data_IF_523197834658
#
_entry.id   IF_523197834658
#
_cell.length_a   1.000
_cell.length_b   1.000
_cell.length_c   1.000
_cell.angle_alpha   90.00
_cell.angle_beta   90.00
_cell.angle_gamma   90.00
#
_symmetry.space_group_name_H-M   'P 1'
#
loop_
_entity.id
_entity.type
_entity.pdbx_description
1 polymer ?
#
# COMPACT_ATOMS: atom_id res chain seq x y z
N UNK A 1 21.51 -8.89 -12.57
CA UNK A 1 21.60 -8.23 -11.64
C UNK A 1 20.26 -7.36 -11.57
N UNK A 2 20.09 -6.65 -12.18
CA UNK A 2 18.31 -5.93 -11.84
C UNK A 2 17.18 -6.96 -11.85
N UNK A 3 17.19 -7.86 -12.95
CA UNK A 3 16.07 -8.54 -13.34
C UNK A 3 15.94 -9.78 -13.02
N UNK A 4 17.36 -10.71 -12.46
CA UNK A 4 17.45 -11.77 -11.05
C UNK A 4 16.68 -11.39 -9.54
N UNK A 5 17.29 -9.62 -9.40
CA UNK A 5 16.78 -9.31 -8.17
C UNK A 5 15.13 -8.80 -8.08
N UNK A 6 14.71 -8.49 -9.19
CA UNK A 6 13.02 -8.63 -9.58
C UNK A 6 12.65 -9.60 -9.63
N UNK A 7 13.37 -10.69 -10.08
CA UNK A 7 12.45 -12.33 -10.28
C UNK A 7 12.66 -13.51 -8.73
N UNK A 8 13.75 -12.84 -7.68
CA UNK A 8 13.43 -12.79 -6.61
C UNK A 8 13.12 -12.88 -5.25
N UNK A 9 12.44 -11.31 -5.84
CA UNK A 9 12.01 -10.44 -4.88
C UNK A 9 10.24 -11.00 -5.31
N UNK A 10 10.04 -10.78 -6.65
CA UNK A 10 8.92 -11.86 -6.67
C UNK A 10 8.46 -12.93 -6.47
N UNK A 11 9.34 -14.11 -6.70
CA UNK A 11 9.27 -15.12 -5.77
C UNK A 11 9.25 -14.98 -4.54
N UNK A 12 9.81 -14.37 -3.38
CA UNK A 12 9.53 -14.35 -2.15
C UNK A 12 8.21 -13.55 -1.82
N UNK A 13 7.49 -12.50 -2.46
CA UNK A 13 6.19 -12.08 -2.57
C UNK A 13 5.01 -13.14 -2.71
N UNK A 14 5.53 -13.90 -3.35
CA UNK A 14 4.17 -15.10 -3.83
C UNK A 14 4.13 -16.60 -2.91
N UNK A 15 5.46 -15.97 -1.72
CA UNK A 15 5.39 -17.67 -0.79
C UNK A 15 4.30 -17.74 0.05
N UNK A 16 3.33 -16.26 0.59
CA UNK A 16 2.52 -16.21 1.34
C UNK A 16 1.23 -17.02 1.28
N UNK A 17 1.26 -17.42 -0.54
CA UNK A 17 0.02 -18.39 -0.43
C UNK A 17 0.33 -20.01 -0.40
N UNK A 18 1.90 -20.34 0.28
CA UNK A 18 2.05 -21.99 0.46
C UNK A 18 1.18 -22.45 1.79
N UNK A 19 0.84 -23.50 1.76
CA UNK A 19 -0.34 -23.88 2.52
C UNK A 19 0.02 -24.83 3.47
N UNK A 20 1.75 -24.98 3.82
CA UNK A 20 2.16 -25.90 4.76
C UNK A 20 3.17 -25.16 5.69
N UNK A 21 2.81 -23.75 6.10
CA UNK A 21 3.60 -23.08 7.25
C UNK A 21 2.47 -22.87 8.13
N UNK A 22 2.96 -23.60 9.52
CA UNK A 22 1.79 -23.22 10.07
C UNK A 22 2.33 -22.14 10.85
N UNK A 23 1.94 -20.73 11.00
CA UNK A 23 2.59 -19.86 10.70
C UNK A 23 2.11 -19.60 12.63
N UNK A 24 3.15 -19.23 13.52
CA UNK A 24 3.04 -18.75 14.75
C UNK A 24 3.08 -17.00 14.71
N UNK A 25 2.55 -16.19 15.53
CA UNK A 25 2.88 -14.48 15.63
C UNK A 25 4.31 -14.24 15.31
N UNK A 26 4.95 -14.95 16.21
CA UNK A 26 6.57 -13.97 15.48
C UNK A 26 7.34 -14.50 14.02
N UNK A 27 6.42 -15.26 13.63
CA UNK A 27 6.81 -16.06 12.01
C UNK A 27 6.04 -14.98 10.95
N UNK A 28 4.90 -14.50 11.38
CA UNK A 28 4.01 -13.56 10.90
C UNK A 28 4.49 -12.42 10.29
N UNK A 29 5.11 -11.65 11.23
CA UNK A 29 5.73 -10.45 11.65
C UNK A 29 7.07 -10.45 10.68
N UNK A 30 7.67 -12.08 10.98
CA UNK A 30 9.26 -12.10 10.05
C UNK A 30 8.62 -12.03 8.43
N UNK A 31 7.77 -12.68 8.47
CA UNK A 31 6.79 -12.66 7.11
C UNK A 31 6.39 -11.36 6.29
N UNK A 32 5.32 -10.42 6.98
CA UNK A 32 5.55 -9.12 6.43
C UNK A 32 6.70 -8.47 6.35
N UNK A 33 7.85 -8.13 7.47
CA UNK A 33 8.91 -7.72 7.25
C UNK A 33 9.68 -8.29 5.60
N UNK A 34 9.84 -9.53 5.66
CA UNK A 34 10.29 -9.94 4.73
C UNK A 34 9.68 -9.19 3.16
N UNK A 35 8.20 -9.72 3.19
CA UNK A 35 7.76 -9.38 2.13
C UNK A 35 7.83 -7.46 2.08
N UNK A 36 7.36 -6.94 2.88
CA UNK A 36 8.25 -5.45 2.31
C UNK A 36 9.71 -5.33 1.94
N UNK A 37 10.18 -5.38 2.41
CA UNK A 37 11.89 -5.82 2.45
C UNK A 37 11.63 -6.34 0.76
N UNK A 38 10.96 -7.38 0.34
CA UNK A 38 11.18 -8.13 -0.96
C UNK A 38 10.08 -7.23 -2.29
N UNK A 39 9.62 -6.13 -1.62
CA UNK A 39 8.46 -4.84 -2.38
C UNK A 39 9.77 -4.23 -2.93
N UNK A 40 10.06 -3.20 -1.19
CA UNK A 40 11.12 -2.59 -1.62
C UNK A 40 12.46 -2.96 -3.00
N UNK A 41 13.10 -4.34 -2.47
CA UNK A 41 13.80 -4.76 -3.80
C UNK A 41 12.82 -4.85 -5.17
N UNK A 42 11.91 -5.06 -5.10
CA UNK A 42 11.09 -4.94 -6.78
C UNK A 42 11.17 -3.46 -7.33
N UNK A 43 10.47 -3.05 -6.54
CA UNK A 43 10.13 -1.19 -7.03
C UNK A 43 11.49 -0.79 -7.48
N UNK A 44 12.47 -0.94 -6.35
CA UNK A 44 13.64 -0.56 -7.03
C UNK A 44 14.43 -0.93 -8.38
N UNK A 45 13.98 -2.51 -8.44
CA UNK A 45 15.16 -3.28 -9.60
C UNK A 45 13.49 -2.22 -10.84
N UNK A 46 12.60 -2.61 -10.64
CA UNK A 46 11.35 -2.50 -11.57
C UNK A 46 12.05 -0.51 -11.86
N UNK A 47 12.47 0.25 -11.79
CA UNK A 47 12.86 1.56 -11.83
C UNK A 47 14.42 1.47 -12.64
N UNK A 48 15.15 0.41 -11.95
CA UNK A 48 16.80 0.39 -12.39
C UNK A 48 16.20 -0.23 -13.97
N UNK A 49 15.32 -0.84 -14.26
CA UNK A 49 15.04 -1.22 -15.56
C UNK A 49 13.76 -0.66 -16.63
N UNK A 50 14.05 0.39 -16.00
CA UNK A 50 13.06 1.78 -16.44
C UNK A 50 11.47 1.18 -16.70
N UNK A 51 10.93 0.76 -16.06
CA UNK A 51 9.45 -0.59 -16.01
C UNK A 51 9.08 0.73 -14.93
N UNK A 52 9.15 1.70 -14.60
CA UNK A 52 8.46 2.55 -13.41
C UNK A 52 6.53 2.52 -13.86
N UNK A 53 6.45 2.72 -15.54
CA UNK A 53 4.97 3.03 -15.34
C UNK A 53 4.13 1.87 -15.28
N UNK A 54 5.18 0.33 -15.18
CA UNK A 54 4.33 -1.19 -14.86
C UNK A 54 4.38 -1.07 -12.95
N UNK A 55 5.17 -0.59 -12.38
CA UNK A 55 5.46 -0.72 -10.80
C UNK A 55 4.01 -1.05 -10.02
N UNK A 56 2.72 -0.09 -10.22
CA UNK A 56 1.60 -0.24 -9.44
C UNK A 56 0.75 -1.80 -9.87
N UNK A 57 0.97 -1.83 -11.35
CA UNK A 57 0.46 -3.28 -12.13
C UNK A 57 0.92 -4.77 -11.82
N UNK A 58 2.54 -4.14 -11.31
CA UNK A 58 2.85 -5.66 -10.90
C UNK A 58 2.76 -6.00 -9.33
N UNK A 59 2.61 -4.90 -8.92
CA UNK A 59 2.57 -4.98 -6.89
C UNK A 59 1.26 -5.24 -6.78
N UNK A 60 -0.17 -5.02 -7.82
CA UNK A 60 -1.14 -5.08 -7.43
C UNK A 60 -1.48 -6.93 -7.87
N UNK A 61 -0.51 -7.28 -9.06
CA UNK A 61 -0.51 -8.57 -9.30
C UNK A 61 -0.09 -9.50 -8.38
N UNK A 62 1.04 -9.50 -7.89
CA UNK A 62 1.86 -10.26 -6.79
C UNK A 62 1.22 -10.18 -5.32
N UNK A 63 0.78 -9.04 -4.76
CA UNK A 63 0.19 -8.99 -3.70
C UNK A 63 -1.28 -9.26 -3.98
N UNK A 64 -1.60 -10.03 -4.59
CA UNK A 64 -3.41 -9.74 -5.25
C UNK A 64 -4.80 -8.95 -5.00
N UNK A 65 -4.26 -8.07 -3.73
CA UNK A 65 -5.71 -6.85 -3.26
C UNK A 65 -4.29 -6.31 -3.19
N UNK A 66 -4.69 -4.78 -3.17
CA UNK A 66 -3.89 -3.57 -3.60
C UNK A 66 -4.16 -3.12 -1.48
N UNK A 67 -4.90 -3.29 -0.48
CA UNK A 67 -4.89 -3.31 0.91
C UNK A 67 -3.40 -4.11 1.40
N UNK A 68 -3.04 -5.27 0.24
CA UNK A 68 -2.15 -6.37 0.81
C UNK A 68 -0.36 -5.78 0.43
N UNK A 69 -0.38 -4.86 -0.03
CA UNK A 69 0.68 -3.81 -0.53
C UNK A 69 0.96 -3.25 1.05
N UNK A 70 2.65 -3.84 1.16
CA UNK A 70 2.89 -2.57 2.45
C UNK A 70 2.76 -1.04 2.30
N UNK A 71 2.57 -0.56 3.02
CA UNK A 71 2.57 1.41 2.55
C UNK A 71 3.91 1.66 2.09
N UNK A 72 5.10 1.54 2.87
CA UNK A 72 6.26 2.02 1.85
C UNK A 72 6.51 1.74 0.53
N UNK A 73 6.42 0.59 0.12
CA UNK A 73 6.40 -0.14 -0.96
C UNK A 73 5.07 0.67 -2.30
N UNK A 74 4.30 1.09 -1.88
CA UNK A 74 3.40 1.69 -2.25
C UNK A 74 3.65 3.19 -2.91
N UNK A 75 4.07 3.72 -1.42
CA UNK A 75 4.46 5.23 -1.28
C UNK A 75 5.82 5.06 -2.44
N UNK A 76 7.19 4.16 -1.97
CA UNK A 76 7.82 4.22 -3.00
C UNK A 76 7.27 4.06 -4.70
N UNK A 77 6.29 3.21 -4.74
CA UNK A 77 6.12 2.99 -6.07
C UNK A 77 5.42 4.11 -6.95
N UNK A 78 4.94 4.96 -6.46
CA UNK A 78 3.81 5.99 -6.76
C UNK A 78 4.56 7.08 -7.10
N UNK A 79 5.72 7.23 -6.10
CA UNK A 79 6.62 8.60 -6.12
C UNK A 79 7.72 8.42 -7.21
N UNK A 80 8.03 6.67 -7.58
CA UNK A 80 8.71 6.60 -8.97
C UNK A 80 7.94 7.10 -9.99
N UNK A 81 6.49 7.04 -10.07
CA UNK A 81 5.92 6.67 -11.31
C UNK A 81 6.07 8.71 -11.39
N UNK A 82 5.43 9.30 -10.33
CA UNK A 82 5.60 10.54 -10.19
C UNK A 82 6.36 11.18 -10.87
N UNK A 83 7.86 11.26 -10.26
CA UNK A 83 8.86 11.51 -10.62
C UNK A 83 9.41 11.17 -11.90
N UNK A 84 9.33 10.55 -12.66
CA UNK A 84 9.34 10.14 -14.35
C UNK A 84 8.12 10.54 -14.90
N UNK A 85 7.60 11.50 -14.56
CA UNK A 85 6.55 11.88 -15.36
C UNK A 85 5.13 11.37 -15.98
N UNK A 86 5.31 10.16 -15.01
CA UNK A 86 4.60 8.69 -15.77
C UNK A 86 3.19 8.44 -14.09
N UNK A 87 2.60 9.39 -13.78
CA UNK A 87 1.34 9.40 -13.29
C UNK A 87 0.14 7.77 -13.43
N UNK A 88 0.17 7.99 -14.46
CA UNK A 88 -0.66 6.97 -15.03
C UNK A 88 -1.36 5.51 -14.40
N UNK A 89 -2.40 5.98 -13.85
CA UNK A 89 -3.41 4.99 -13.02
C UNK A 89 -3.52 5.41 -11.13
N UNK A 90 -1.94 6.13 -11.16
CA UNK A 90 -1.66 6.63 -9.94
C UNK A 90 -2.58 7.41 -8.94
N UNK A 91 -3.80 8.05 -9.68
CA UNK A 91 -4.61 8.52 -8.93
C UNK A 91 -5.93 7.17 -8.44
N UNK A 92 -6.51 6.49 -9.24
CA UNK A 92 -6.93 5.85 -9.38
C UNK A 92 -6.62 4.31 -8.52
N UNK A 93 -5.32 4.03 -8.16
CA UNK A 93 -4.74 3.29 -7.45
C UNK A 93 -4.68 3.41 -6.21
N UNK A 94 -3.91 5.46 -5.96
CA UNK A 94 -4.78 5.38 -4.52
C UNK A 94 -6.12 5.89 -3.80
N UNK A 95 -7.18 6.10 -4.85
CA UNK A 95 -8.08 6.58 -4.73
C UNK A 95 -9.06 4.81 -4.01
N UNK A 96 -8.30 3.11 -4.47
CA UNK A 96 -8.89 2.12 -4.33
C UNK A 96 -8.47 1.90 -3.45
N UNK A 97 -7.02 1.89 -2.87
CA UNK A 97 -6.25 1.59 -1.62
C UNK A 97 -6.70 2.62 -0.39
N UNK A 98 -7.73 3.61 -0.59
CA UNK A 98 -7.72 4.77 0.32
C UNK A 98 -8.96 4.33 1.04
N UNK A 99 -10.06 4.03 -0.10
CA UNK A 99 -11.65 3.44 0.00
C UNK A 99 -11.54 2.21 1.01
N UNK A 100 -10.30 1.44 0.92
CA UNK A 100 -10.47 -0.02 1.51
C UNK A 100 -10.17 -0.26 3.57
N UNK A 101 -10.16 1.52 3.54
CA UNK A 101 -9.65 1.75 5.09
C UNK A 101 -11.06 2.28 5.36
N UNK A 102 -11.06 2.00 7.06
CA UNK A 102 -12.32 3.07 7.37
C UNK A 102 -11.73 3.26 8.96
N UNK A 103 -11.84 4.34 9.63
CA UNK A 103 -11.10 5.29 10.95
C UNK A 103 -12.01 4.53 11.61
N UNK A 104 -11.33 3.75 13.06
CA UNK A 104 -12.06 2.88 13.80
C UNK A 104 -11.22 3.69 15.34
N UNK A 105 -12.61 3.81 16.37
CA UNK A 105 -12.19 3.91 17.90
C UNK A 105 -10.74 5.39 18.09
N UNK A 106 -10.76 5.94 17.23
CA UNK A 106 -9.98 7.02 17.15
C UNK A 106 -8.65 6.67 17.25
N UNK A 107 -8.28 5.88 16.99
CA UNK A 107 -7.24 5.00 17.05
C UNK A 107 -6.43 4.47 16.02
N UNK A 108 -7.30 4.04 15.15
CA UNK A 108 -6.25 3.37 13.58
C UNK A 108 -7.57 3.14 12.68
N UNK A 109 -7.06 2.53 11.31
CA UNK A 109 -7.76 2.26 10.33
C UNK A 109 -8.05 0.88 10.26
N UNK A 110 -9.22 -0.13 9.79
CA UNK A 110 -9.34 -1.28 9.49
C UNK A 110 -9.81 -1.84 8.30
N UNK A 111 -9.81 -2.43 7.30
CA UNK A 111 -10.14 -2.70 6.65
C UNK A 111 -11.92 -3.14 6.39
N UNK A 112 -12.28 -2.09 5.93
CA UNK A 112 -13.78 -2.24 5.54
C UNK A 112 -14.58 -3.44 4.98
N UNK A 113 -13.72 -4.49 4.85
CA UNK A 113 -14.57 -5.57 4.24
C UNK A 113 -14.02 -6.54 5.54
N UNK A 114 -13.31 -6.59 6.36
CA UNK A 114 -13.72 -7.22 8.02
C UNK A 114 -15.37 -7.63 8.98
N UNK A 115 -15.79 -6.74 8.57
CA UNK A 115 -16.79 -6.89 9.15
C UNK A 115 -18.27 -8.21 8.48
N UNK A 116 -17.95 -8.68 7.81
CA UNK A 116 -18.50 -9.99 7.65
C UNK A 116 -18.08 -11.32 8.28
N UNK A 117 -17.27 -11.67 9.08
CA UNK A 117 -16.76 -12.68 9.81
C UNK A 117 -16.87 -12.39 11.17
N UNK A 118 -17.98 -12.46 11.49
CA UNK A 118 -18.44 -12.90 13.10
C UNK A 118 -17.37 -13.76 13.45
N UNK A 119 -16.22 -14.03 13.58
CA UNK A 119 -15.10 -14.55 14.44
C UNK A 119 -13.73 -13.68 14.81
N UNK A 120 -14.10 -12.89 15.79
CA UNK A 120 -13.17 -12.35 15.93
C UNK A 120 -12.77 -13.26 17.68
N UNK A 121 -12.17 -14.25 17.07
CA UNK A 121 -11.51 -15.27 18.01
C UNK A 121 -9.85 -15.48 17.34
N UNK A 122 -9.39 -14.70 18.80
CA UNK A 122 -7.92 -14.37 18.66
C UNK A 122 -6.93 -14.97 18.07
N UNK A 123 -5.81 -14.50 17.44
CA UNK A 123 -4.79 -14.84 16.13
C UNK A 123 -4.78 -14.41 14.75
N UNK A 124 -4.09 -13.57 14.52
CA UNK A 124 -3.28 -13.32 13.58
C UNK A 124 -4.53 -12.73 12.62
N UNK A 125 -3.75 -11.15 12.63
CA UNK A 125 -4.96 -10.86 11.69
C UNK A 125 -3.96 -9.07 11.29
N UNK A 126 -2.45 -9.31 11.56
CA UNK A 126 -1.73 -7.80 11.18
C UNK A 126 -1.76 -6.71 10.43
N UNK A 127 -2.82 -7.58 9.29
CA UNK A 127 -3.00 -6.85 7.79
C UNK A 127 -4.05 -6.30 7.72
N UNK A 128 -4.94 -6.73 8.84
CA UNK A 128 -6.21 -5.84 8.82
C UNK A 128 -6.18 -4.72 9.62
N UNK A 129 -5.29 -4.05 10.29
CA UNK A 129 -5.31 -2.62 11.00
C UNK A 129 -3.73 -1.84 10.02
N UNK A 130 -4.25 -0.64 10.37
CA UNK A 130 -3.42 0.03 9.74
C UNK A 130 -3.24 1.41 10.74
N UNK A 131 -2.02 1.73 10.79
CA UNK A 131 -1.52 2.93 11.87
C UNK A 131 -1.84 4.22 10.95
N UNK A 132 -2.41 5.72 12.42
CA UNK A 132 -3.15 6.43 11.31
C UNK A 132 -2.15 7.06 10.66
N UNK A 133 -1.10 7.22 11.59
CA UNK A 133 0.66 7.77 10.88
C UNK A 133 0.99 7.16 9.35
N UNK A 134 0.82 5.69 9.04
CA UNK A 134 1.18 4.89 7.63
C UNK A 134 0.13 5.49 6.83
N UNK A 135 -1.44 5.83 7.17
CA UNK A 135 -2.93 5.99 6.25
C UNK A 135 -2.44 7.65 6.29
N UNK A 136 -2.59 8.31 7.08
CA UNK A 136 -1.74 10.03 6.70
C UNK A 136 -0.64 10.44 5.68
N UNK A 137 0.58 9.65 5.64
CA UNK A 137 1.60 9.53 4.62
C UNK A 137 0.74 9.16 3.50
N UNK A 138 0.03 8.82 3.14
CA UNK A 138 -0.56 8.08 2.03
C UNK A 138 -1.60 9.17 1.81
N UNK A 139 -2.29 9.47 2.44
CA UNK A 139 -3.00 10.96 2.40
C UNK A 139 -2.19 12.11 1.90
N UNK A 140 -1.46 12.05 2.77
CA UNK A 140 -0.15 13.39 2.31
C UNK A 140 0.18 13.36 0.66
N UNK A 141 0.80 11.93 -0.23
CA UNK A 141 0.87 11.55 -0.98
C UNK A 141 -0.06 11.93 -2.32
N UNK A 142 -1.51 11.28 -1.86
CA UNK A 142 -2.61 11.42 -2.71
C UNK A 142 -2.71 13.15 -2.49
N UNK A 143 -3.07 13.51 -1.73
CA UNK A 143 -3.73 15.07 -1.81
C UNK A 143 -2.83 16.43 -2.38
N UNK A 144 -1.61 15.70 -0.88
CA UNK A 144 -0.83 16.92 -1.43
C UNK A 144 0.16 17.15 -2.67
N UNK A 145 0.90 16.02 -3.01
CA UNK A 145 1.65 15.51 -3.97
C UNK A 145 1.33 15.51 -5.43
N UNK A 146 -0.32 14.55 -5.28
CA UNK A 146 -0.57 14.08 -6.85
C UNK A 146 -1.58 14.94 -7.12
N UNK A 147 -2.51 15.21 -6.25
CA UNK A 147 -3.75 16.19 -6.56
C UNK A 147 -3.04 18.00 -6.75
N UNK A 148 -2.42 17.98 -5.56
CA UNK A 148 -2.03 19.90 -5.48
C UNK A 148 -0.89 19.70 -5.96
N UNK A 149 -0.22 18.91 -6.56
CA UNK A 149 0.97 19.56 -7.26
C UNK A 149 1.29 18.80 -8.81
N UNK A 150 1.13 17.63 -8.73
CA UNK A 150 1.27 17.17 -9.99
C UNK A 150 0.03 17.37 -10.77
N UNK A 151 -1.01 17.33 -10.21
CA UNK A 151 -2.39 17.86 -11.16
C UNK A 151 -2.57 19.04 -11.19
N UNK A 152 -2.47 20.05 -10.25
CA UNK A 152 -2.66 21.22 -9.81
C UNK A 152 -4.08 21.34 -9.95
N UNK A 153 -4.36 20.40 -9.55
CA UNK A 153 -6.16 20.73 -8.81
C UNK A 153 -6.51 20.73 -7.16
N UNK A 154 -5.64 21.93 -6.81
CA UNK A 154 -6.02 22.23 -6.09
C UNK A 154 -7.45 22.14 -5.10
N UNK A 155 -8.91 22.41 -5.92
CA UNK A 155 -10.28 22.53 -5.54
C UNK A 155 -10.32 20.80 -4.87
N UNK A 156 -10.08 19.96 -5.96
CA UNK A 156 -10.02 18.28 -5.53
C UNK A 156 -9.10 18.30 -4.72
N UNK A 157 -7.89 18.57 -4.55
CA UNK A 157 -7.34 18.04 -2.86
C UNK A 157 -8.48 18.79 -1.93
N UNK A 158 -8.69 19.70 -2.13
CA UNK A 158 -9.21 20.59 -0.52
C UNK A 158 -10.66 19.11 -0.25
N UNK A 159 -11.35 19.34 -1.31
CA UNK A 159 -12.58 18.78 -1.24
C UNK A 159 -12.35 17.28 -0.94
N UNK A 160 -11.00 16.96 -1.23
CA UNK A 160 -10.95 15.43 -1.15
C UNK A 160 -10.70 15.51 0.46
N UNK A 161 -9.66 16.09 1.03
CA UNK A 161 -9.78 16.17 2.57
C UNK A 161 -11.23 16.27 3.42
N UNK A 162 -11.87 17.08 3.25
CA UNK A 162 -12.99 17.82 3.56
C UNK A 162 -13.35 16.35 3.75
N UNK A 163 -13.88 15.66 3.01
CA UNK A 163 -14.84 14.36 2.52
C UNK A 163 -14.34 12.95 3.72
N UNK A 164 -13.09 12.99 3.45
CA UNK A 164 -12.25 11.91 4.12
C UNK A 164 -12.47 11.79 5.35
N UNK A 165 -12.31 10.45 6.03
CA UNK A 165 -12.37 10.35 7.40
C UNK A 165 -11.01 10.34 8.20
N UNK A 166 -10.60 11.54 8.56
CA UNK A 166 -9.42 11.75 9.01
C UNK A 166 -9.57 12.42 10.34
N UNK A 167 -8.39 12.03 11.25
CA UNK A 167 -8.47 12.73 12.46
C UNK A 167 -8.41 14.49 12.44
N UNK A 168 -9.26 14.86 13.21
CA UNK A 168 -9.42 16.54 13.16
C UNK A 168 -7.79 17.24 13.34
N UNK A 169 -7.00 16.87 14.39
CA UNK A 169 -5.45 17.35 14.43
C UNK A 169 -4.75 17.02 12.84
N UNK A 170 -5.32 16.21 11.89
CA UNK A 170 -4.52 15.85 10.94
C UNK A 170 -5.42 15.93 9.72
N UNK A 171 -6.44 17.13 9.40
CA UNK A 171 -7.32 17.71 8.51
C UNK A 171 -6.45 18.86 7.65
#
# INVERSE_FOLDING_TARGET
MYEEAASLASSIIKQRGSPNVSIDDDSEFDLYEAMEAAGMVLVQSLKQLSRTSTILNELKTLFVSIESIPVQVLLTGVCFQISEASALGAKEFLEEFLSKWRYVDEQCYVLASAETSSNFKGGSDSYSVLGVDKYIEVVELYAVMLLGTVSSDVDLAISWVEQTALPEKNR
#
